data_IF_614958850314
#
_entry.id   IF_614958850314
#
_cell.length_a   1.000
_cell.length_b   1.000
_cell.length_c   1.000
_cell.angle_alpha   90.00
_cell.angle_beta   90.00
_cell.angle_gamma   90.00
#
_symmetry.space_group_name_H-M   'P 1'
#
loop_
_entity.id
_entity.type
_entity.pdbx_description
1 polymer ?
#
# COMPACT_ATOMS: atom_id res chain seq x y z
N UNK A 1 3.62 6.04 12.60
CA UNK A 1 2.72 6.57 12.02
C UNK A 1 1.72 6.38 11.46
N UNK A 2 0.53 6.35 10.96
CA UNK A 2 -0.48 5.59 10.26
C UNK A 2 0.09 4.46 9.57
N UNK A 3 0.63 5.06 8.29
CA UNK A 3 1.44 3.86 7.16
C UNK A 3 1.69 2.54 8.01
N UNK A 4 2.81 2.51 9.11
CA UNK A 4 3.05 1.52 9.81
C UNK A 4 1.91 0.55 10.17
N UNK A 5 0.78 1.28 10.77
CA UNK A 5 -0.36 0.93 11.11
C UNK A 5 -1.16 -0.07 9.71
N UNK A 6 -1.25 0.51 8.90
CA UNK A 6 -1.86 0.12 7.87
C UNK A 6 -1.27 -1.31 7.11
N UNK A 7 0.35 -1.04 7.13
CA UNK A 7 1.32 -2.55 7.09
C UNK A 7 0.79 -3.44 7.26
N UNK A 8 0.70 -3.15 8.85
CA UNK A 8 1.03 -4.84 9.81
C UNK A 8 -0.81 -5.29 9.79
N UNK A 9 -1.89 -4.35 9.51
CA UNK A 9 -3.23 -5.09 9.27
C UNK A 9 -2.99 -5.60 7.28
N UNK A 10 -2.46 -5.19 7.32
CA UNK A 10 -2.23 -5.91 5.38
C UNK A 10 -1.77 -6.98 5.45
N UNK A 11 -0.63 -7.04 6.13
CA UNK A 11 -0.04 -8.31 6.29
C UNK A 11 -1.18 -9.48 7.41
N UNK A 12 -1.62 -8.94 8.16
CA UNK A 12 -2.32 -9.69 8.98
C UNK A 12 -3.79 -10.10 8.32
N UNK A 13 -4.11 -9.24 7.24
CA UNK A 13 -5.56 -9.80 6.74
C UNK A 13 -5.04 -11.00 5.80
N UNK A 14 -3.54 -10.76 4.52
CA UNK A 14 -3.30 -11.89 3.81
C UNK A 14 -2.84 -13.43 4.86
N UNK A 15 -2.44 -13.09 5.73
CA UNK A 15 -2.06 -14.59 6.59
C UNK A 15 -3.22 -14.98 6.75
N UNK A 16 -4.32 -14.31 6.93
CA UNK A 16 -5.54 -14.75 7.63
C UNK A 16 -6.37 -15.75 6.24
N UNK A 17 -6.44 -14.80 4.85
CA UNK A 17 -7.52 -15.07 4.14
C UNK A 17 -5.97 -16.53 3.76
N UNK A 18 -5.14 -16.71 3.89
CA UNK A 18 -4.49 -17.79 3.16
C UNK A 18 -4.50 -19.01 4.00
N UNK A 19 -4.90 -18.89 5.51
CA UNK A 19 -5.52 -19.92 6.60
C UNK A 19 -6.55 -20.59 6.18
N UNK A 20 -7.73 -19.64 5.07
CA UNK A 20 -8.83 -20.03 5.08
C UNK A 20 -8.70 -20.73 3.74
N UNK A 21 -7.59 -20.74 2.85
CA UNK A 21 -7.49 -21.27 1.60
C UNK A 21 -7.53 -20.56 0.74
N UNK A 22 -7.97 -19.36 0.38
CA UNK A 22 -7.92 -18.19 -0.46
C UNK A 22 -6.82 -18.49 -1.24
N UNK A 23 -6.75 -18.24 -2.75
CA UNK A 23 -6.33 -18.04 -3.62
C UNK A 23 -5.80 -16.81 -4.26
N UNK A 24 -6.75 -15.49 -3.80
CA UNK A 24 -6.49 -13.99 -4.33
C UNK A 24 -7.09 -12.78 -3.27
N UNK A 25 -6.31 -12.20 -2.59
CA UNK A 25 -6.98 -11.09 -1.48
C UNK A 25 -6.67 -9.98 -2.24
N UNK A 26 -7.79 -8.75 -2.53
CA UNK A 26 -7.76 -7.29 -3.23
C UNK A 26 -7.67 -6.57 -2.36
N UNK A 27 -6.71 -5.64 -1.97
CA UNK A 27 -7.26 -4.63 -1.31
C UNK A 27 -8.10 -3.05 -2.16
N UNK A 28 -8.45 -2.28 -1.74
CA UNK A 28 -9.36 -0.95 -2.07
C UNK A 28 -8.14 0.11 -2.96
N UNK A 29 -8.55 0.67 -3.79
CA UNK A 29 -7.62 1.60 -4.09
C UNK A 29 -6.86 2.84 -2.80
N UNK A 30 -5.89 2.71 -2.98
CA UNK A 30 -5.53 3.47 -1.67
C UNK A 30 -5.12 3.37 -0.51
N UNK A 31 -5.69 1.98 -0.13
CA UNK A 31 -5.23 0.93 1.32
C UNK A 31 -4.24 1.58 1.61
N UNK A 32 -3.23 1.76 1.45
CA UNK A 32 -2.04 2.50 2.23
C UNK A 32 -1.71 3.85 1.19
N UNK A 33 -1.81 4.43 2.12
CA UNK A 33 -2.08 4.89 3.88
C UNK A 33 -3.48 5.18 4.10
N UNK A 34 -4.40 4.87 2.67
CA UNK A 34 -5.95 6.10 3.14
C UNK A 34 -6.12 6.87 1.95
N UNK A 35 -6.97 6.62 1.48
CA UNK A 35 -7.32 8.13 -0.03
C UNK A 35 -7.33 9.28 0.53
N UNK A 36 -6.25 10.56 0.48
CA UNK A 36 -6.99 11.94 0.75
C UNK A 36 -7.82 12.61 0.42
N UNK A 37 -9.02 12.40 1.16
CA UNK A 37 -10.26 13.14 0.96
C UNK A 37 -10.57 14.56 1.01
N UNK A 38 -9.37 14.98 2.01
CA UNK A 38 -9.26 16.14 1.99
C UNK A 38 -9.05 17.03 0.49
N UNK A 39 -8.59 17.54 0.11
CA UNK A 39 -8.27 18.59 -1.18
C UNK A 39 -9.35 18.69 -2.06
N UNK A 40 -10.52 17.63 -1.62
CA UNK A 40 -11.79 18.08 -2.00
C UNK A 40 -12.82 18.83 -1.40
N UNK A 41 -12.90 18.64 0.23
CA UNK A 41 -13.43 19.80 1.14
C UNK A 41 -12.48 20.51 1.55
N UNK A 42 -11.82 21.36 1.21
CA UNK A 42 -11.01 22.42 1.97
C UNK A 42 -10.40 23.52 0.96
N UNK A 43 -10.37 24.66 0.82
CA UNK A 43 -9.44 25.56 0.04
C UNK A 43 -7.87 25.25 0.15
N UNK A 44 -7.50 25.63 -1.17
CA UNK A 44 -6.02 25.08 -1.34
C UNK A 44 -5.08 26.08 0.15
N UNK A 45 -5.19 26.58 0.37
CA UNK A 45 -4.60 27.51 1.80
C UNK A 45 -4.78 26.82 2.57
N UNK A 46 -6.22 26.21 3.38
CA UNK A 46 -6.39 25.68 4.48
C UNK A 46 -5.60 24.10 4.35
N UNK A 47 -5.11 23.51 2.80
CA UNK A 47 -4.63 22.17 2.40
C UNK A 47 -3.37 22.26 3.17
N UNK A 48 -2.56 23.50 3.30
CA UNK A 48 -1.82 23.52 3.57
C UNK A 48 -0.48 22.79 4.51
N UNK A 49 -1.29 23.33 6.17
CA UNK A 49 -1.28 22.21 6.91
C UNK A 49 -0.83 20.52 6.61
N UNK A 50 -1.94 20.28 6.04
CA UNK A 50 -2.49 18.43 5.23
C UNK A 50 -1.45 18.41 4.50
N UNK A 51 -0.16 19.13 4.32
CA UNK A 51 1.17 19.31 3.40
C UNK A 51 1.36 18.06 2.60
N UNK A 52 1.85 18.18 1.61
CA UNK A 52 2.68 16.80 0.67
C UNK A 52 3.67 16.12 2.03
N UNK A 53 3.86 16.95 2.97
CA UNK A 53 5.05 16.40 3.80
C UNK A 53 4.45 15.06 4.23
N UNK A 54 3.16 15.28 4.97
CA UNK A 54 1.90 14.34 6.33
C UNK A 54 1.98 13.54 4.84
N UNK A 55 1.68 13.52 3.55
CA UNK A 55 1.46 12.87 2.68
C UNK A 55 2.56 11.84 2.39
N UNK A 56 3.42 12.74 2.39
CA UNK A 56 4.82 11.66 1.50
C UNK A 56 5.34 10.89 2.88
N UNK A 57 5.00 11.01 4.00
CA UNK A 57 5.57 10.37 5.09
C UNK A 57 4.77 9.39 5.61
N UNK A 58 3.30 9.14 5.09
CA UNK A 58 2.97 8.20 5.18
C UNK A 58 2.60 7.54 3.35
N UNK A 59 3.64 7.82 2.39
CA UNK A 59 3.42 6.83 1.79
C UNK A 59 4.44 6.00 1.65
N UNK A 60 4.38 4.92 0.78
CA UNK A 60 4.92 3.46 0.62
C UNK A 60 5.86 3.58 -0.76
N UNK A 61 7.19 3.24 -0.30
CA UNK A 61 8.35 2.73 -1.54
C UNK A 61 7.93 1.45 -1.83
N UNK A 62 8.04 0.91 -3.20
CA UNK A 62 8.34 -0.01 -3.40
C UNK A 62 9.24 -1.21 -2.87
N UNK A 63 10.26 -0.46 -2.65
CA UNK A 63 11.70 -0.90 -2.16
C UNK A 63 11.81 -0.68 -0.79
N UNK A 64 10.60 -0.70 -0.20
CA UNK A 64 10.44 -0.62 1.37
C UNK A 64 10.30 -1.47 2.40
N UNK A 65 10.47 -1.83 3.52
CA UNK A 65 10.80 -2.99 4.77
C UNK A 65 9.00 -3.21 4.78
N UNK A 66 8.19 -2.24 4.95
CA UNK A 66 6.78 -2.51 4.52
C UNK A 66 6.24 -3.34 3.53
N UNK A 67 6.84 -2.43 2.23
CA UNK A 67 6.21 -3.65 1.07
C UNK A 67 7.47 -4.80 1.32
N UNK A 68 8.34 -5.25 1.71
CA UNK A 68 9.21 -6.45 2.29
C UNK A 68 7.52 -7.32 3.05
N UNK A 69 7.72 -6.90 3.98
CA UNK A 69 6.72 -7.40 5.08
C UNK A 69 5.75 -8.06 3.99
N UNK A 70 4.95 -7.19 3.29
CA UNK A 70 3.48 -7.47 2.54
C UNK A 70 4.18 -8.41 2.06
N UNK A 71 5.02 -8.56 0.88
CA UNK A 71 5.44 -9.63 0.09
C UNK A 71 5.79 -11.04 0.51
N UNK A 72 6.62 -10.85 1.74
CA UNK A 72 6.61 -11.77 2.68
C UNK A 72 5.27 -12.72 2.84
N UNK A 73 4.38 -11.71 3.37
CA UNK A 73 3.18 -12.05 3.68
C UNK A 73 2.53 -12.89 3.00
N UNK A 74 2.19 -12.71 1.51
CA UNK A 74 2.30 -12.94 0.42
C UNK A 74 2.81 -14.71 0.02
N UNK A 75 3.91 -14.62 0.10
CA UNK A 75 4.41 -15.95 0.38
C UNK A 75 3.96 -17.01 1.38
N UNK A 76 4.24 -16.39 2.22
CA UNK A 76 3.47 -17.66 3.48
C UNK A 76 2.39 -17.90 3.23
N UNK A 77 1.59 -16.79 2.99
CA UNK A 77 0.11 -17.21 2.62
C UNK A 77 -0.26 -17.82 1.73
N UNK A 78 1.16 -18.45 0.84
CA UNK A 78 0.58 -18.82 -0.50
C UNK A 78 -0.85 -18.08 -1.50
N UNK A 79 -0.26 -16.74 -1.66
CA UNK A 79 -1.78 -16.44 -1.77
C UNK A 79 -1.71 -14.99 -3.10
N UNK A 80 -1.96 -14.85 -3.96
CA UNK A 80 -2.20 -13.52 -4.94
C UNK A 80 -2.41 -12.18 -4.11
N UNK A 81 -1.62 -11.04 -4.14
CA UNK A 81 -2.49 -9.85 -3.43
C UNK A 81 -2.60 -9.09 -4.01
N UNK A 82 -3.48 -8.49 -4.57
CA UNK A 82 -3.61 -7.06 -5.58
C UNK A 82 -3.61 -6.02 -4.54
N UNK A 83 -2.87 -5.18 -4.60
CA UNK A 83 -2.86 -4.10 -3.01
C UNK A 83 -2.57 -2.50 -3.70
N UNK A 84 -4.08 -1.56 -3.91
CA UNK A 84 -3.68 -0.45 -4.32
C UNK A 84 -3.38 0.49 -3.11
N UNK A 85 -2.38 1.29 -3.41
CA UNK A 85 -1.07 2.28 -2.45
C UNK A 85 -0.97 3.14 -2.87
N UNK A 86 -0.32 4.24 -2.32
CA UNK A 86 0.35 5.85 -2.75
C UNK A 86 1.87 5.41 -2.37
N UNK A 87 2.23 4.99 -3.75
CA UNK A 87 3.52 4.63 -4.24
C UNK A 87 4.35 6.50 -4.20
N UNK A 88 5.59 6.23 -3.71
CA UNK A 88 6.53 7.30 -3.87
C UNK A 88 8.30 6.93 -4.09
N UNK A 89 8.13 7.96 -5.36
CA UNK A 89 9.43 7.72 -5.71
C UNK A 89 9.79 8.78 -6.18
N UNK A 90 11.65 9.14 -5.27
CA UNK A 90 11.72 10.75 -5.29
C UNK A 90 10.64 11.61 -4.30
N UNK A 91 10.78 12.62 -4.92
CA UNK A 91 9.51 13.55 -4.67
C UNK A 91 8.39 14.03 -5.11
N UNK A 92 7.81 12.36 -5.81
CA UNK A 92 6.75 12.31 -6.60
C UNK A 92 5.80 11.07 -5.83
N UNK A 93 4.58 11.43 -5.53
CA UNK A 93 3.67 10.27 -5.14
C UNK A 93 2.68 9.84 -6.58
N UNK A 94 2.44 8.50 -6.84
CA UNK A 94 1.76 8.17 -7.33
C UNK A 94 0.35 7.14 -6.87
N UNK A 95 -0.80 7.56 -7.01
CA UNK A 95 -1.38 6.75 -7.29
C UNK A 95 -1.23 5.24 -7.68
N UNK A 96 -0.91 4.05 -6.70
CA UNK A 96 -0.28 2.87 -7.65
C UNK A 96 -1.22 1.48 -7.62
N UNK A 97 -0.81 0.59 -8.68
CA UNK A 97 -1.29 -0.58 -7.49
C UNK A 97 -0.60 -1.46 -7.95
N UNK A 98 0.28 -2.81 -6.85
CA UNK A 98 1.28 -3.75 -7.37
C UNK A 98 0.07 -4.98 -6.77
N UNK A 99 0.28 -6.00 -8.14
CA UNK A 99 0.05 -7.50 -7.88
C UNK A 99 0.91 -8.33 -7.37
N UNK A 100 1.54 -8.72 -6.60
CA UNK A 100 1.99 -9.67 -5.74
C UNK A 100 1.84 -11.60 -5.86
N UNK A 101 3.11 -12.15 -6.58
CA UNK A 101 2.43 -13.75 -6.86
C UNK A 101 2.63 -14.20 -5.40
N UNK A 102 2.30 -15.73 -5.22
CA UNK A 102 2.46 -16.85 -4.13
C UNK A 102 3.76 -16.46 -3.58
N UNK A 103 4.98 -16.53 -4.87
CA UNK A 103 6.30 -16.29 -3.85
C UNK A 103 7.05 -15.36 -3.97
N UNK A 104 6.05 -14.06 -3.47
CA UNK A 104 6.57 -12.93 -2.97
C UNK A 104 7.24 -11.92 -3.85
N UNK A 105 6.89 -12.07 -5.28
CA UNK A 105 7.39 -11.27 -7.09
C UNK A 105 6.30 -10.57 -6.97
N UNK A 106 6.69 -9.39 -7.07
CA UNK A 106 5.65 -8.33 -7.92
C UNK A 106 6.69 -8.53 -9.55
N UNK A 107 5.51 -8.27 -10.44
CA UNK A 107 6.04 -7.83 -11.38
C UNK A 107 7.03 -7.01 -12.15
N UNK A 108 7.74 -7.36 -13.00
CA UNK A 108 8.85 -6.00 -13.31
C UNK A 108 7.78 -4.84 -13.46
N UNK A 109 8.28 -3.16 -13.10
CA UNK A 109 7.20 -2.19 -13.57
C UNK A 109 7.36 -2.28 -14.91
N UNK A 110 6.27 -1.77 -15.30
CA UNK A 110 5.80 -2.00 -17.22
C UNK A 110 6.84 -0.54 -17.00
N UNK A 111 7.69 -0.74 -18.45
CA UNK A 111 8.30 0.36 -19.06
C UNK A 111 7.61 1.30 -19.95
#
# INVERSE_FOLDING_TARGET
GKSKSASWETVRLILEAGERGCKLIAFPEVWIPGYPYWPWRVNYADSLPFSMTTVSTASLRPDSDEMCRIRTAAREANIYVSLGYLERNGNSLYIAQVIIDPLGHQPPPAR
#
